data_IF_700052004222
#
_entry.id   IF_700052004222
#
_cell.length_a   1.000
_cell.length_b   1.000
_cell.length_c   1.000
_cell.angle_alpha   90.00
_cell.angle_beta   90.00
_cell.angle_gamma   90.00
#
_symmetry.space_group_name_H-M   'P 1'
#
loop_
_entity.id
_entity.type
_entity.pdbx_description
1 polymer ?
#
# COMPACT_ATOMS: atom_id res chain seq x y z
N UNK A 1 2.69 -3.98 13.92
CA UNK A 1 1.62 -3.75 12.64
C UNK A 1 0.82 -2.40 13.13
N UNK A 2 0.02 -1.92 14.08
CA UNK A 2 -0.82 -0.23 14.48
C UNK A 2 0.33 0.07 13.37
N UNK A 3 1.40 0.38 13.88
CA UNK A 3 2.17 2.12 13.24
C UNK A 3 2.26 1.57 11.62
N UNK A 4 2.59 0.36 11.26
CA UNK A 4 2.71 0.39 9.85
C UNK A 4 1.05 0.66 9.00
N UNK A 5 -0.38 -0.04 10.19
CA UNK A 5 -1.20 0.65 9.05
C UNK A 5 -1.81 1.98 9.76
N UNK A 6 -0.67 2.99 10.22
CA UNK A 6 -1.18 4.17 10.41
C UNK A 6 0.17 4.68 9.42
N UNK A 7 0.88 4.49 9.15
CA UNK A 7 1.58 4.70 7.54
C UNK A 7 0.75 4.69 6.35
N UNK A 8 0.29 3.70 6.36
CA UNK A 8 -0.48 3.31 5.46
C UNK A 8 -1.55 4.45 5.61
N UNK A 9 -2.20 4.50 6.42
CA UNK A 9 -3.34 5.68 6.91
C UNK A 9 -2.99 7.08 6.24
N UNK A 10 -1.95 7.30 6.43
CA UNK A 10 -1.10 8.93 6.47
C UNK A 10 -1.01 9.10 4.39
N UNK A 11 -1.29 7.90 3.75
CA UNK A 11 -1.30 7.59 2.46
C UNK A 11 -2.47 8.14 1.83
N UNK A 12 -3.52 8.08 2.39
CA UNK A 12 -4.74 8.16 2.08
C UNK A 12 -5.17 10.15 1.76
N UNK A 13 -5.09 10.70 2.57
CA UNK A 13 -4.93 12.09 2.08
C UNK A 13 -4.44 12.84 0.97
N UNK A 14 -3.79 11.83 0.28
CA UNK A 14 -2.57 12.24 -0.84
C UNK A 14 -3.79 12.00 -2.42
N UNK A 15 -4.63 10.81 -1.88
CA UNK A 15 -5.65 10.63 -3.45
C UNK A 15 -6.64 11.95 -3.73
N UNK A 16 -6.99 12.75 -2.14
CA UNK A 16 -7.67 13.72 -2.57
C UNK A 16 -7.17 15.19 -3.14
N UNK A 17 -5.45 15.52 -2.83
CA UNK A 17 -5.09 16.22 -3.02
C UNK A 17 -4.63 15.95 -4.89
N UNK A 18 -4.35 15.08 -4.71
CA UNK A 18 -3.83 14.34 -6.62
C UNK A 18 -5.07 14.87 -7.57
N UNK A 19 -6.20 13.87 -6.75
CA UNK A 19 -7.55 14.22 -7.55
C UNK A 19 -8.05 15.91 -7.53
N UNK A 20 -7.89 16.39 -6.53
CA UNK A 20 -8.08 17.96 -6.76
C UNK A 20 -7.17 18.86 -7.53
N UNK A 21 -5.98 18.44 -7.79
CA UNK A 21 -4.67 19.04 -8.49
C UNK A 21 -5.30 18.63 -9.97
N UNK A 22 -5.15 17.30 -10.39
CA UNK A 22 -5.80 17.00 -11.70
C UNK A 22 -6.92 17.86 -12.58
N UNK A 23 -7.72 18.01 -11.43
CA UNK A 23 -9.16 18.51 -11.93
C UNK A 23 -8.62 20.24 -12.15
N UNK A 24 -7.83 20.93 -11.43
CA UNK A 24 -7.56 22.14 -12.04
C UNK A 24 -6.82 22.69 -12.83
N UNK A 25 -6.45 21.44 -13.95
CA UNK A 25 -5.89 21.68 -15.08
C UNK A 25 -6.67 22.14 -16.60
N UNK A 26 -7.93 22.88 -15.90
CA UNK A 26 -8.62 22.95 -17.13
C UNK A 26 -8.51 23.82 -17.93
N UNK A 27 -7.16 24.47 -17.62
CA UNK A 27 -6.38 24.89 -19.05
C UNK A 27 -5.72 24.10 -19.64
N UNK A 28 -5.08 23.39 -19.67
CA UNK A 28 -4.68 21.54 -20.43
C UNK A 28 -5.88 20.97 -20.89
N UNK A 29 -6.58 21.14 -20.37
CA UNK A 29 -8.01 20.65 -21.37
C UNK A 29 -8.09 21.57 -22.64
N UNK A 30 -8.24 22.75 -22.44
CA UNK A 30 -8.37 23.50 -23.47
C UNK A 30 -7.93 23.07 -24.53
N UNK A 31 -6.07 23.23 -24.11
CA UNK A 31 -5.37 23.25 -25.15
C UNK A 31 -4.90 21.95 -25.92
N UNK A 32 -6.02 21.24 -25.67
CA UNK A 32 -5.94 20.00 -26.00
C UNK A 32 -7.20 20.08 -27.30
N UNK A 33 -8.51 20.99 -27.32
CA UNK A 33 -9.29 21.42 -28.22
C UNK A 33 -8.61 21.88 -29.67
N UNK A 34 -7.55 22.27 -29.31
CA UNK A 34 -6.91 22.59 -30.23
C UNK A 34 -6.15 22.14 -31.10
N UNK A 35 -6.07 20.73 -30.24
CA UNK A 35 -5.03 19.34 -30.93
C UNK A 35 -3.31 19.69 -31.09
N UNK A 36 -3.39 20.59 -30.20
CA UNK A 36 -1.56 20.90 -30.13
C UNK A 36 -0.57 19.41 -29.42
N UNK A 37 -1.10 18.46 -29.31
CA UNK A 37 -0.50 17.50 -28.36
C UNK A 37 -1.31 16.11 -28.60
N UNK A 38 -0.45 15.04 -28.43
CA UNK A 38 -1.24 13.51 -28.84
C UNK A 38 -1.96 13.32 -27.28
N UNK A 39 -3.28 12.47 -27.80
CA UNK A 39 -3.94 12.08 -26.38
C UNK A 39 -3.38 12.00 -25.13
N UNK A 40 -2.48 11.23 -25.04
CA UNK A 40 -1.56 10.32 -24.23
C UNK A 40 -0.74 10.76 -23.60
N UNK A 41 -0.19 12.64 -23.42
CA UNK A 41 1.03 13.42 -23.08
C UNK A 41 0.26 13.73 -21.89
N UNK A 42 -0.94 14.10 -21.99
CA UNK A 42 -2.09 14.98 -20.47
C UNK A 42 -1.78 13.86 -19.35
N UNK A 43 -2.38 13.05 -19.62
CA UNK A 43 -2.10 11.90 -18.14
C UNK A 43 -1.11 11.48 -18.28
N UNK A 44 -0.07 11.35 -18.98
CA UNK A 44 1.27 11.32 -18.53
C UNK A 44 2.36 12.21 -17.83
N UNK A 45 1.84 13.32 -18.19
CA UNK A 45 2.47 14.44 -17.25
C UNK A 45 2.15 14.68 -15.94
N UNK A 46 0.40 14.69 -15.74
CA UNK A 46 -0.21 14.43 -14.48
C UNK A 46 0.80 13.56 -13.60
N UNK A 47 1.09 12.13 -14.61
CA UNK A 47 1.69 11.16 -13.34
C UNK A 47 3.10 11.56 -12.90
N UNK A 48 3.76 12.19 -13.90
CA UNK A 48 5.18 12.33 -13.54
C UNK A 48 5.53 13.69 -12.36
N UNK A 49 4.50 14.67 -12.80
CA UNK A 49 4.66 15.62 -11.79
C UNK A 49 3.63 15.52 -10.44
N UNK A 50 2.97 14.24 -10.02
CA UNK A 50 2.27 13.92 -9.18
C UNK A 50 3.26 13.12 -8.37
N UNK A 51 3.78 12.31 -9.10
CA UNK A 51 5.01 11.13 -8.60
C UNK A 51 5.64 12.02 -7.58
N UNK A 52 6.55 13.35 -8.70
CA UNK A 52 7.63 13.91 -8.35
C UNK A 52 7.37 14.44 -6.98
N UNK A 53 6.03 14.89 -6.73
CA UNK A 53 5.92 15.67 -5.13
C UNK A 53 5.61 14.42 -4.55
N UNK A 54 5.05 13.44 -4.43
CA UNK A 54 4.93 11.59 -3.78
C UNK A 54 5.99 11.67 -3.19
N UNK A 55 7.00 11.71 -4.04
CA UNK A 55 8.06 11.04 -3.59
C UNK A 55 8.86 11.62 -2.21
N UNK A 56 8.69 13.26 -2.70
CA UNK A 56 9.20 14.27 -1.87
C UNK A 56 8.78 14.16 -0.53
N UNK A 57 7.00 14.19 -0.50
CA UNK A 57 6.38 13.89 0.51
C UNK A 57 6.82 12.63 1.33
N UNK A 58 6.87 11.11 1.03
CA UNK A 58 6.85 10.43 1.07
C UNK A 58 8.64 9.64 1.54
N UNK A 59 9.71 11.11 1.15
CA UNK A 59 11.08 11.19 1.90
C UNK A 59 10.98 11.24 3.02
N UNK A 60 10.45 12.66 3.27
CA UNK A 60 9.84 13.13 4.79
C UNK A 60 9.88 12.13 5.40
N UNK A 61 8.51 11.19 5.33
CA UNK A 61 7.80 10.45 6.15
C UNK A 61 8.39 9.27 6.65
N UNK A 62 9.37 8.87 5.60
CA UNK A 62 10.78 8.29 5.67
C UNK A 62 11.65 8.60 6.61
N UNK A 63 12.26 9.22 6.80
CA UNK A 63 12.92 10.04 7.93
C UNK A 63 12.36 10.17 9.10
N UNK A 64 11.19 10.99 8.99
CA UNK A 64 10.54 10.75 10.97
C UNK A 64 10.46 8.74 11.11
N UNK A 65 10.31 8.46 9.95
CA UNK A 65 9.43 7.16 10.70
C UNK A 65 10.98 6.30 11.40
N UNK A 66 12.24 6.43 10.05
CA UNK A 66 13.70 5.76 10.29
C UNK A 66 13.94 6.06 11.63
N UNK A 67 14.27 7.56 11.91
CA UNK A 67 14.35 8.05 12.96
C UNK A 67 13.55 7.52 14.45
N UNK A 68 12.45 7.42 14.24
CA UNK A 68 11.67 7.05 15.21
C UNK A 68 11.51 5.68 15.65
N UNK A 69 11.67 4.87 14.59
CA UNK A 69 12.00 3.48 14.93
C UNK A 69 13.61 2.91 14.85
N UNK A 70 14.06 3.55 14.74
CA UNK A 70 15.69 3.58 14.77
C UNK A 70 15.53 1.56 13.84
N UNK A 71 15.40 2.13 12.65
CA UNK A 71 14.94 0.48 11.77
C UNK A 71 16.59 0.14 11.64
N UNK A 72 16.61 -0.82 11.39
CA UNK A 72 18.32 -1.54 11.43
C UNK A 72 19.48 -1.29 10.79
N UNK A 73 20.35 -1.15 11.17
CA UNK A 73 22.12 -0.12 10.88
C UNK A 73 22.39 -1.27 9.43
N UNK A 74 21.56 -1.94 8.73
CA UNK A 74 22.09 -2.53 7.58
C UNK A 74 21.51 -2.05 6.67
N UNK A 75 22.31 -0.97 6.26
CA UNK A 75 22.10 -0.35 4.79
C UNK A 75 21.34 -0.38 3.59
N UNK A 76 21.54 -2.10 3.27
CA UNK A 76 21.06 -2.76 2.09
C UNK A 76 19.38 -2.19 2.51
N UNK A 77 19.10 -2.99 3.93
CA UNK A 77 17.73 -3.62 3.78
C UNK A 77 16.95 -1.98 4.09
N UNK A 78 17.17 -0.88 4.93
CA UNK A 78 17.24 0.72 4.72
C UNK A 78 17.00 1.36 3.19
N UNK A 79 17.73 0.86 2.28
CA UNK A 79 17.64 1.19 0.91
C UNK A 79 16.42 0.70 0.36
N UNK A 80 16.45 -0.67 0.67
CA UNK A 80 15.45 -1.51 -0.15
C UNK A 80 13.75 -1.15 0.64
N UNK A 81 14.03 -0.93 1.64
CA UNK A 81 12.52 -0.33 2.66
C UNK A 81 12.28 1.19 1.89
N UNK A 82 13.32 1.83 1.59
CA UNK A 82 13.42 3.32 0.93
C UNK A 82 12.64 3.28 -0.51
N UNK A 83 13.12 2.52 -1.16
CA UNK A 83 12.68 2.25 -2.31
C UNK A 83 11.17 1.47 -2.64
N UNK A 84 11.07 0.25 -1.97
CA UNK A 84 9.77 0.25 -1.50
C UNK A 84 8.31 0.81 -1.48
N UNK A 85 8.67 1.86 0.09
CA UNK A 85 8.00 2.79 0.47
C UNK A 85 7.89 4.35 -0.38
N UNK A 86 8.81 4.99 -0.74
CA UNK A 86 9.22 6.45 -0.93
C UNK A 86 8.67 6.01 -2.83
N UNK A 87 9.27 5.01 -3.37
CA UNK A 87 9.55 4.92 -5.05
C UNK A 87 8.09 4.11 -5.79
N UNK A 88 8.17 3.16 -5.14
CA UNK A 88 7.45 2.11 -5.62
C UNK A 88 6.05 2.32 -5.23
N UNK A 89 5.64 2.15 -3.98
CA UNK A 89 4.15 2.24 -3.77
C UNK A 89 3.69 4.00 -3.69
N UNK A 90 4.65 5.02 -3.82
CA UNK A 90 3.66 6.31 -4.50
C UNK A 90 3.60 6.30 -5.59
N UNK A 91 4.38 5.20 -6.51
CA UNK A 91 4.02 5.75 -8.17
C UNK A 91 3.00 4.61 -8.46
N UNK A 92 2.23 3.44 -7.73
CA UNK A 92 1.49 3.03 -7.67
C UNK A 92 0.08 3.46 -7.19
N UNK A 93 0.46 4.48 -6.34
CA UNK A 93 -1.35 5.26 -5.45
C UNK A 93 -0.98 6.43 -6.88
N UNK A 94 0.17 6.90 -6.94
CA UNK A 94 -0.53 7.90 -7.92
C UNK A 94 -1.71 7.90 -9.32
N UNK A 95 -0.38 6.53 -9.62
CA UNK A 95 -1.49 5.63 -11.04
C UNK A 95 -2.81 5.40 -10.64
N UNK A 96 -3.07 5.08 -9.63
CA UNK A 96 -4.26 4.33 -9.36
C UNK A 96 -5.33 5.52 -8.96
N UNK A 97 -4.87 6.52 -8.36
CA UNK A 97 -5.38 7.49 -7.93
C UNK A 97 -6.00 8.45 -9.18
N UNK A 98 -5.19 8.44 -10.15
CA UNK A 98 -5.14 9.18 -11.46
C UNK A 98 -6.29 8.43 -12.76
N UNK A 99 -6.07 6.96 -12.46
CA UNK A 99 -6.89 5.97 -12.85
C UNK A 99 -8.51 5.89 -13.02
N UNK A 100 -8.51 6.16 -11.86
CA UNK A 100 -9.95 6.48 -11.05
C UNK A 100 -10.59 7.27 -11.12
N UNK A 101 -9.91 8.69 -11.05
CA UNK A 101 -10.23 9.61 -11.74
C UNK A 101 -10.84 9.85 -13.14
N UNK A 102 -10.29 9.66 -13.75
CA UNK A 102 -10.62 9.26 -15.70
C UNK A 102 -12.03 8.12 -15.39
N UNK A 103 -11.80 7.43 -14.87
CA UNK A 103 -12.53 6.00 -15.04
C UNK A 103 -14.12 7.06 -14.61
N UNK A 104 -14.56 7.76 -13.34
CA UNK A 104 -15.65 8.69 -12.80
C UNK A 104 -16.06 9.47 -13.47
N UNK A 105 -17.14 10.01 -13.68
CA UNK A 105 -18.07 10.82 -14.03
C UNK A 105 -17.62 12.53 -13.51
N UNK A 106 -17.57 12.45 -12.11
CA UNK A 106 -17.52 13.40 -11.21
C UNK A 106 -16.08 12.73 -10.41
N UNK A 107 -15.48 14.23 -9.88
CA UNK A 107 -14.85 13.95 -8.27
C UNK A 107 -15.24 13.42 -7.45
N UNK A 108 -16.40 13.66 -6.60
CA UNK A 108 -16.85 13.15 -5.80
C UNK A 108 -16.86 11.69 -5.85
N UNK A 109 -17.49 11.11 -6.79
CA UNK A 109 -17.44 9.98 -7.19
C UNK A 109 -16.28 9.21 -7.00
N UNK A 110 -15.46 9.41 -7.39
CA UNK A 110 -13.89 8.93 -7.53
C UNK A 110 -13.04 9.38 -6.22
N UNK A 111 -13.69 10.08 -5.51
CA UNK A 111 -13.31 10.33 -3.99
C UNK A 111 -13.86 8.62 -3.37
N UNK A 112 -15.20 8.73 -3.74
CA UNK A 112 -15.81 7.45 -2.69
C UNK A 112 -15.65 6.40 -3.35
N UNK A 113 -15.04 6.00 -4.65
CA UNK A 113 -14.68 4.78 -4.92
C UNK A 113 -12.99 4.63 -4.43
N UNK A 114 -12.51 5.69 -4.82
CA UNK A 114 -11.05 5.84 -4.37
C UNK A 114 -10.93 4.78 -2.78
N UNK A 115 -11.92 6.15 -2.29
CA UNK A 115 -11.97 5.14 -0.76
C UNK A 115 -12.43 4.01 -0.41
N UNK A 116 -13.44 3.52 -1.26
CA UNK A 116 -13.96 2.29 -0.59
C UNK A 116 -12.98 1.10 -1.08
N UNK A 117 -12.58 1.17 -2.18
CA UNK A 117 -11.35 0.26 -2.67
C UNK A 117 -10.36 0.16 -2.04
N UNK A 118 -9.71 1.33 -1.13
CA UNK A 118 -8.65 1.68 -0.52
C UNK A 118 -9.47 0.86 0.81
N UNK A 119 -10.10 1.00 1.35
CA UNK A 119 -10.67 0.26 2.63
C UNK A 119 -10.70 -0.87 2.14
N UNK A 120 -11.46 -1.63 1.35
CA UNK A 120 -11.03 -2.73 1.52
C UNK A 120 -9.76 -3.65 0.94
N UNK A 121 -9.31 -3.18 0.44
CA UNK A 121 -8.18 -3.65 -0.04
C UNK A 121 -7.14 -3.07 1.25
N UNK A 122 -6.89 -2.37 2.36
CA UNK A 122 -6.68 -2.73 4.35
C UNK A 122 -7.05 -3.55 4.62
N UNK A 123 -8.33 -3.54 4.68
CA UNK A 123 -8.88 -5.03 5.31
C UNK A 123 -8.17 -5.96 4.94
N UNK A 124 -8.08 -6.21 3.69
CA UNK A 124 -7.89 -7.74 3.66
C UNK A 124 -6.31 -8.26 3.54
N UNK A 125 -5.81 -6.75 3.51
CA UNK A 125 -4.01 -7.35 2.79
C UNK A 125 -3.40 -8.09 3.98
N UNK A 126 -3.99 -8.35 5.07
CA UNK A 126 -3.12 -9.21 5.84
C UNK A 126 -3.10 -8.39 7.17
N UNK A 127 -3.04 -7.18 7.36
CA UNK A 127 -2.72 -6.21 8.21
C UNK A 127 -3.89 -6.13 9.67
N UNK A 128 -5.04 -6.62 9.03
CA UNK A 128 -5.91 -6.11 10.04
C UNK A 128 -6.51 -7.72 10.39
N UNK A 129 -6.51 -8.70 9.17
CA UNK A 129 -7.14 -9.86 9.56
C UNK A 129 -6.40 -10.75 8.96
N UNK A 130 -5.68 -11.34 10.07
CA UNK A 130 -4.27 -12.82 9.75
C UNK A 130 -4.79 -13.56 8.36
N UNK A 131 -3.72 -13.98 7.62
CA UNK A 131 -4.24 -15.20 6.36
C UNK A 131 -5.01 -16.51 6.85
N UNK A 132 -4.16 -16.89 8.10
CA UNK A 132 -4.65 -18.17 8.27
C UNK A 132 -7.04 -17.85 9.01
N UNK A 133 -7.67 -16.42 8.96
CA UNK A 133 -8.52 -16.28 9.57
C UNK A 133 -9.85 -15.57 8.49
N UNK A 134 -8.90 -15.52 6.97
CA UNK A 134 -9.46 -15.03 5.56
C UNK A 134 -10.08 -16.05 5.01
N UNK A 135 -11.53 -16.01 4.93
CA UNK A 135 -12.18 -16.98 4.35
C UNK A 135 -12.17 -17.32 2.84
N UNK A 136 -11.93 -18.63 2.11
CA UNK A 136 -11.16 -18.69 1.14
C UNK A 136 -11.97 -17.62 -0.13
N UNK A 137 -12.81 -17.41 -0.24
CA UNK A 137 -13.74 -16.57 -1.32
C UNK A 137 -12.39 -15.27 -1.17
N UNK A 138 -12.43 -14.07 0.05
CA UNK A 138 -11.74 -13.31 0.13
C UNK A 138 -10.32 -13.44 -0.58
N UNK A 139 -9.96 -14.59 0.21
CA UNK A 139 -8.50 -14.81 0.13
C UNK A 139 -7.67 -14.60 -1.87
N UNK A 140 -8.75 -15.63 -2.01
CA UNK A 140 -8.24 -15.18 -3.65
C UNK A 140 -8.73 -14.24 -4.47
N UNK A 141 -9.79 -13.66 -4.52
CA UNK A 141 -10.74 -11.84 -4.64
C UNK A 141 -9.97 -11.07 -4.66
N UNK A 142 -9.41 -10.75 -3.32
CA UNK A 142 -9.19 -9.31 -2.54
C UNK A 142 -7.61 -9.87 -1.98
N UNK A 143 -7.40 -10.51 -1.41
CA UNK A 143 -6.13 -10.74 -0.69
C UNK A 143 -4.61 -10.95 -1.53
N UNK A 144 -4.76 -12.02 -2.82
CA UNK A 144 -3.78 -11.94 -3.82
C UNK A 144 -4.01 -10.29 -5.13
N UNK A 145 -4.88 -10.05 -4.91
CA UNK A 145 -5.00 -9.00 -6.19
C UNK A 145 -4.80 -7.50 -5.35
N UNK A 146 -4.56 -7.26 -4.12
CA UNK A 146 -3.94 -6.34 -3.42
C UNK A 146 -3.02 -5.84 -3.62
N UNK A 147 -2.31 -4.86 -4.15
CA UNK A 147 -1.02 -4.47 -4.16
C UNK A 147 -0.36 -4.32 -2.65
N UNK A 148 -1.38 -3.71 -1.59
CA UNK A 148 -1.20 -3.70 -0.28
C UNK A 148 -0.56 -5.25 0.13
N UNK A 149 -0.73 -6.23 -0.12
CA UNK A 149 -0.27 -7.66 0.79
C UNK A 149 0.68 -7.89 0.36
N UNK A 150 1.70 -7.23 -0.90
CA UNK A 150 2.46 -7.78 -0.90
C UNK A 150 3.60 -6.62 -0.66
N UNK A 151 3.27 -5.40 -0.54
CA UNK A 151 3.90 -4.30 -0.22
C UNK A 151 3.58 -4.25 1.58
N UNK A 152 2.92 -4.69 2.32
CA UNK A 152 3.01 -4.93 3.86
C UNK A 152 3.74 -5.90 3.84
N UNK A 153 3.93 -7.04 2.93
CA UNK A 153 4.84 -8.32 3.05
C UNK A 153 6.18 -8.22 3.49
N UNK A 154 6.57 -7.21 2.02
CA UNK A 154 8.04 -6.62 2.32
C UNK A 154 8.44 -5.60 3.06
N UNK A 155 7.73 -4.65 3.75
CA UNK A 155 8.06 -3.99 4.60
C UNK A 155 7.78 -4.51 6.00
N UNK A 156 6.90 -5.43 6.52
CA UNK A 156 7.23 -6.29 7.39
C UNK A 156 8.26 -6.99 7.46
N UNK A 157 9.05 -7.49 6.79
CA UNK A 157 10.06 -8.67 6.38
C UNK A 157 11.25 -7.86 6.39
N UNK A 158 11.56 -6.95 6.22
CA UNK A 158 12.25 -6.26 5.89
C UNK A 158 12.94 -5.18 7.41
N UNK A 159 11.52 -4.72 7.86
CA UNK A 159 11.71 -4.14 9.68
C UNK A 159 11.93 -5.25 10.47
N UNK A 160 11.34 -6.50 10.84
CA UNK A 160 11.60 -7.36 11.61
C UNK A 160 11.92 -8.55 11.22
N UNK A 161 12.72 -9.02 10.15
CA UNK A 161 13.50 -10.03 9.90
C UNK A 161 14.94 -9.90 10.44
N UNK A 162 15.24 -10.76 10.97
CA UNK A 162 17.31 -10.99 12.18
C UNK A 162 16.85 -10.00 13.15
N UNK A 163 15.71 -9.87 13.38
CA UNK A 163 15.50 -8.83 15.31
C UNK A 163 15.48 -10.03 16.25
N UNK A 164 16.15 -10.34 16.92
CA UNK A 164 15.80 -10.90 18.12
C UNK A 164 14.62 -10.33 18.90
N UNK A 165 13.75 -10.89 19.23
CA UNK A 165 12.52 -10.65 20.09
C UNK A 165 13.02 -10.34 21.54
N UNK A 166 12.53 -9.08 22.44
CA UNK A 166 13.32 -9.04 23.58
C UNK A 166 11.75 -8.86 24.01
N UNK A 167 11.19 -9.42 24.86
CA UNK A 167 10.00 -9.52 25.41
C UNK A 167 10.07 -8.83 27.08
N UNK A 168 9.06 -7.47 27.36
CA UNK A 168 9.39 -6.87 28.51
C UNK A 168 8.86 -7.94 29.74
N UNK A 169 8.97 -7.51 30.96
CA UNK A 169 8.08 -8.02 31.90
C UNK A 169 6.32 -8.08 31.78
N UNK A 170 5.85 -7.68 31.48
CA UNK A 170 4.48 -7.86 31.52
C UNK A 170 3.85 -8.02 30.58
N UNK A 171 4.68 -8.49 29.11
CA UNK A 171 4.54 -9.41 28.00
C UNK A 171 4.85 -11.02 28.37
N UNK A 172 5.68 -11.15 29.15
CA UNK A 172 5.65 -12.73 29.43
C UNK A 172 4.69 -13.42 30.11
N UNK A 173 3.85 -14.89 29.08
CA UNK A 173 3.24 -15.40 29.39
C UNK A 173 3.15 -16.54 30.82
N UNK A 174 2.84 -16.28 31.98
CA UNK A 174 2.25 -16.94 33.21
C UNK A 174 2.26 -18.60 33.13
N UNK A 175 2.64 -19.35 33.05
CA UNK A 175 2.24 -20.21 33.01
C UNK A 175 2.75 -21.11 34.19
N UNK A 176 2.17 -22.71 34.88
CA UNK A 176 2.85 -23.31 35.94
C UNK A 176 2.76 -24.16 35.07
N UNK A 177 3.93 -24.98 35.35
CA UNK A 177 4.86 -26.32 34.95
C UNK A 177 3.76 -27.23 35.91
N UNK A 178 3.69 -28.90 35.78
CA UNK A 178 2.83 -29.43 36.34
C UNK A 178 4.61 -30.45 37.49
N UNK A 179 3.94 -30.65 38.64
CA UNK A 179 4.28 -30.56 39.66
C UNK A 179 6.09 -31.94 39.67
N UNK A 180 6.77 -30.90 39.76
CA UNK A 180 8.17 -31.46 39.79
C UNK A 180 8.96 -31.16 39.00
N UNK A 181 8.27 -31.11 37.79
CA UNK A 181 9.24 -30.36 36.00
C UNK A 181 9.55 -29.19 36.47
N UNK A 182 10.99 -29.12 35.71
CA UNK A 182 11.21 -28.12 35.46
C UNK A 182 10.96 -27.10 34.01
N UNK A 183 10.74 -25.92 34.09
CA UNK A 183 10.17 -24.92 32.74
C UNK A 183 10.85 -25.15 31.37
N UNK A 184 11.75 -25.89 31.62
CA UNK A 184 12.11 -26.46 29.93
C UNK A 184 11.84 -27.50 29.68
N UNK A 185 11.78 -28.60 30.59
CA UNK A 185 11.22 -29.86 30.08
C UNK A 185 9.44 -30.24 30.09
N UNK A 186 8.70 -29.11 30.74
CA UNK A 186 7.49 -28.83 30.56
C UNK A 186 7.02 -28.12 29.47
N UNK A 187 7.86 -27.24 28.65
CA UNK A 187 7.67 -26.03 27.84
C UNK A 187 8.39 -26.78 26.29
N UNK A 188 9.24 -27.86 26.86
CA UNK A 188 10.01 -28.11 25.22
C UNK A 188 9.28 -28.55 24.08
N UNK A 189 8.30 -29.41 23.77
CA UNK A 189 7.31 -29.94 23.05
C UNK A 189 6.36 -28.82 22.56
N UNK A 190 5.86 -27.74 23.33
CA UNK A 190 5.75 -26.72 22.53
C UNK A 190 6.09 -25.68 22.24
N UNK A 191 7.17 -24.95 22.90
CA UNK A 191 8.18 -24.33 22.15
C UNK A 191 8.54 -24.89 20.69
N UNK A 192 9.20 -26.10 20.69
CA UNK A 192 9.46 -27.08 18.99
C UNK A 192 8.51 -26.69 18.05
N UNK A 193 7.20 -26.77 18.75
CA UNK A 193 5.65 -26.79 17.76
C UNK A 193 5.44 -25.62 17.39
N UNK A 194 5.83 -24.34 18.37
CA UNK A 194 5.36 -22.75 18.53
C UNK A 194 6.28 -21.68 18.11
N UNK A 195 7.87 -22.21 18.95
CA UNK A 195 8.55 -21.09 18.45
C UNK A 195 8.44 -20.49 20.49
N UNK A 196 8.92 -19.41 19.59
CA UNK A 196 9.18 -18.39 21.32
C UNK A 196 10.54 -18.99 22.20
N UNK A 197 10.67 -18.47 22.93
CA UNK A 197 11.73 -18.78 24.43
C UNK A 197 11.44 -18.63 25.75
N UNK A 198 11.71 -19.20 26.71
CA UNK A 198 11.66 -19.10 28.22
C UNK A 198 12.70 -17.86 28.82
N UNK A 199 12.28 -17.16 29.87
CA UNK A 199 13.43 -16.55 30.45
C UNK A 199 14.44 -16.68 31.35
N UNK A 200 13.98 -18.38 31.81
CA UNK A 200 14.12 -19.00 32.64
C UNK A 200 13.63 -20.41 32.25
N UNK A 201 14.68 -21.28 31.95
CA UNK A 201 14.32 -23.12 31.92
C UNK A 201 14.64 -23.43 33.02
N UNK A 202 15.34 -23.22 34.11
CA UNK A 202 15.58 -24.26 35.24
C UNK A 202 14.33 -23.40 36.47
N UNK A 203 13.40 -22.79 36.76
CA UNK A 203 12.82 -22.53 37.27
C UNK A 203 11.58 -23.57 37.23
N UNK A 204 10.47 -23.95 38.98
CA UNK A 204 9.85 -25.23 38.56
C UNK A 204 8.65 -24.30 39.51
N UNK A 205 8.48 -22.69 39.60
CA UNK A 205 7.67 -22.48 40.25
C UNK A 205 6.48 -22.10 39.30
N UNK A 206 7.21 -20.32 38.20
CA UNK A 206 6.48 -20.29 37.32
C UNK A 206 7.55 -20.49 36.17
N UNK A 207 6.91 -20.46 34.87
CA UNK A 207 7.74 -20.23 33.40
C UNK A 207 7.31 -18.87 32.83
N UNK A 208 7.98 -18.10 32.74
CA UNK A 208 8.11 -17.14 31.74
C UNK A 208 8.42 -17.34 30.56
N UNK A 209 7.32 -17.16 29.76
CA UNK A 209 7.40 -18.04 28.41
C UNK A 209 7.18 -16.26 27.59
N UNK A 210 7.95 -16.38 26.53
CA UNK A 210 7.94 -15.47 25.74
C UNK A 210 7.41 -15.84 24.03
N UNK A 211 6.59 -15.41 23.21
CA UNK A 211 5.57 -16.35 22.20
C UNK A 211 6.68 -16.40 20.73
N UNK A 212 7.66 -15.05 21.21
CA UNK A 212 8.20 -15.13 19.89
C UNK A 212 9.74 -15.40 20.49
N UNK A 213 10.83 -15.71 19.44
CA UNK A 213 12.21 -15.60 20.07
C UNK A 213 13.36 -14.80 18.53
N UNK A 214 12.46 -14.88 17.87
CA UNK A 214 12.84 -13.57 16.45
C UNK A 214 11.65 -13.23 15.59
N UNK A 215 12.08 -11.68 15.22
CA UNK A 215 11.04 -10.87 14.27
C UNK A 215 10.63 -12.16 13.06
N UNK A 216 11.67 -13.26 12.77
CA UNK A 216 11.13 -13.88 11.81
C UNK A 216 10.07 -14.43 12.13
N UNK A 217 9.85 -15.15 12.94
CA UNK A 217 8.81 -15.93 13.67
C UNK A 217 7.82 -15.22 13.68
N UNK A 218 7.48 -14.32 13.99
CA UNK A 218 6.57 -13.62 14.16
C UNK A 218 5.93 -13.07 12.44
N UNK A 219 6.68 -12.67 11.41
CA UNK A 219 6.16 -12.76 10.23
C UNK A 219 5.84 -14.29 9.39
N UNK A 220 6.73 -15.19 9.93
CA UNK A 220 6.08 -16.89 9.26
C UNK A 220 5.05 -16.90 9.86
N UNK A 221 4.72 -16.38 10.84
CA UNK A 221 3.19 -16.40 11.50
C UNK A 221 1.82 -15.85 11.09
N UNK A 222 2.35 -15.17 10.08
CA UNK A 222 1.45 -13.58 9.71
C UNK A 222 1.90 -14.56 8.17
N UNK A 223 2.36 -15.26 7.64
CA UNK A 223 2.54 -15.79 6.31
C UNK A 223 3.40 -14.80 5.46
N UNK A 224 4.23 -14.47 5.84
CA UNK A 224 4.92 -13.34 5.32
C UNK A 224 6.62 -13.33 5.35
N UNK A 225 7.03 -13.75 4.17
CA UNK A 225 8.40 -14.73 4.09
C UNK A 225 9.15 -13.52 3.61
N UNK A 226 10.45 -13.23 4.15
CA UNK A 226 11.32 -12.15 3.72
C UNK A 226 12.56 -12.57 2.06
N UNK A 227 12.04 -14.17 2.00
CA UNK A 227 12.85 -14.48 1.03
C UNK A 227 11.71 -14.18 -0.28
N UNK A 228 10.73 -13.82 -0.37
CA UNK A 228 9.14 -13.65 -1.46
C UNK A 228 9.54 -11.96 -2.04
N UNK A 229 10.59 -11.20 -1.59
CA UNK A 229 10.74 -9.43 -1.48
C UNK A 229 10.89 -9.16 -2.82
N UNK A 230 11.96 -9.83 -3.68
CA UNK A 230 12.60 -9.66 -5.18
C UNK A 230 10.89 -9.92 -6.04
N UNK A 231 10.15 -11.24 -5.77
CA UNK A 231 8.43 -11.41 -6.44
C UNK A 231 7.98 -10.59 -5.99
N UNK A 232 7.56 -10.02 -5.15
CA UNK A 232 6.54 -9.15 -4.13
C UNK A 232 7.06 -7.11 -5.20
N UNK A 233 8.22 -7.13 -5.07
CA UNK A 233 8.70 -6.06 -5.68
C UNK A 233 8.53 -6.03 -7.32
N UNK A 234 8.47 -7.09 -7.70
CA UNK A 234 8.01 -7.44 -9.63
C UNK A 234 6.91 -7.40 -9.34
N UNK A 235 6.03 -8.14 -9.07
CA UNK A 235 4.21 -8.01 -8.92
C UNK A 235 3.97 -6.71 -8.43
N UNK A 236 4.67 -5.64 -7.83
CA UNK A 236 3.89 -3.98 -7.39
C UNK A 236 4.25 -3.67 -8.67
N UNK A 237 5.48 -3.83 -9.70
CA UNK A 237 5.91 -3.33 -11.25
C UNK A 237 4.40 -3.46 -12.42
N UNK A 238 4.18 -5.10 -11.90
CA UNK A 238 2.88 -5.32 -12.73
C UNK A 238 1.62 -4.69 -12.36
N UNK A 239 1.58 -4.53 -10.93
CA UNK A 239 -0.08 -3.13 -11.10
C UNK A 239 0.68 -1.76 -11.37
N UNK A 240 1.57 -1.39 -11.33
CA UNK A 240 1.71 -0.31 -11.95
C UNK A 240 1.80 0.19 -13.35
N UNK A 241 1.86 -0.75 -14.06
CA UNK A 241 2.36 -1.20 -15.18
C UNK A 241 0.83 -0.98 -15.97
N UNK A 242 -0.31 -1.94 -15.41
CA UNK A 242 -1.35 -2.34 -15.03
C UNK A 242 -2.46 -0.99 -14.98
N UNK A 243 -1.97 -0.79 -13.88
CA UNK A 243 -2.72 1.01 -13.74
C UNK A 243 -2.72 1.70 -14.29
N UNK A 244 -1.34 2.06 -15.02
CA UNK A 244 -0.80 2.98 -16.31
C UNK A 244 -1.74 3.00 -17.64
N UNK A 245 -1.94 1.67 -18.13
CA UNK A 245 -2.36 1.14 -19.57
C UNK A 245 -4.25 1.48 -18.74
N UNK A 246 -4.95 0.96 -17.80
CA UNK A 246 -6.15 1.04 -17.62
C UNK A 246 -6.49 2.52 -17.59
N UNK A 247 -5.74 3.43 -16.61
CA UNK A 247 -5.51 4.93 -16.91
C UNK A 247 -5.54 5.29 -18.17
N UNK A 248 -5.09 5.15 -19.00
CA UNK A 248 -4.83 4.89 -20.59
C UNK A 248 -6.05 5.08 -21.36
N UNK A 249 -6.17 3.28 -21.18
CA UNK A 249 -7.52 3.59 -21.41
C UNK A 249 -9.03 4.22 -21.07
N UNK A 250 -9.04 4.30 -19.92
CA UNK A 250 -10.27 4.94 -19.32
C UNK A 250 -10.45 6.49 -19.82
N UNK A 251 -8.97 7.69 -20.10
CA UNK A 251 -8.96 8.30 -20.83
C UNK A 251 -9.23 8.62 -21.93
N UNK A 252 -9.05 7.66 -23.13
CA UNK A 252 -9.17 7.65 -23.94
C UNK A 252 -10.60 7.54 -24.71
N UNK A 253 -11.17 6.42 -23.30
CA UNK A 253 -12.91 6.44 -23.35
C UNK A 253 -13.73 7.15 -23.05
N UNK A 254 -13.28 8.27 -22.29
CA UNK A 254 -14.09 9.14 -21.46
C UNK A 254 -14.16 10.13 -22.93
N UNK A 255 -12.70 10.31 -23.70
CA UNK A 255 -12.77 11.10 -25.03
C UNK A 255 -13.28 10.94 -25.83
N UNK A 256 -13.67 9.81 -26.52
CA UNK A 256 -14.91 8.99 -27.21
C UNK A 256 -16.17 9.40 -27.13
N UNK A 257 -16.54 8.77 -25.91
CA UNK A 257 -17.91 9.38 -25.18
C UNK A 257 -18.14 10.82 -25.44
N UNK A 258 -17.77 11.93 -25.15
CA UNK A 258 -17.45 12.96 -25.30
C UNK A 258 -17.00 13.91 -26.88
N UNK A 259 -16.74 12.73 -27.38
CA UNK A 259 -16.68 13.36 -28.69
C UNK A 259 -17.96 12.97 -29.50
N UNK A 260 -18.77 12.14 -28.82
CA UNK A 260 -20.32 11.53 -29.49
C UNK A 260 -21.13 12.56 -28.91
N UNK A 261 -21.13 13.43 -27.55
CA UNK A 261 -22.00 14.19 -27.38
C UNK A 261 -21.93 15.76 -27.59
N UNK A 262 -21.11 16.06 -27.94
CA UNK A 262 -20.68 17.15 -28.76
C UNK A 262 -21.96 17.66 -29.57
N UNK A 263 -22.91 18.75 -29.15
CA UNK A 263 -23.76 19.13 -30.19
C UNK A 263 -23.09 19.59 -31.29
N UNK A 264 -23.70 19.40 -32.57
CA UNK A 264 -23.19 19.88 -33.92
C UNK A 264 -23.82 21.73 -33.68
N UNK A 265 -22.71 22.14 -33.48
CA UNK A 265 -22.65 23.71 -33.78
C UNK A 265 -23.03 24.14 -35.20
N UNK A 266 -24.43 24.09 -35.29
CA UNK A 266 -25.48 24.76 -36.19
C UNK A 266 -24.88 26.17 -36.74
N UNK A 267 -23.97 26.17 -38.05
CA UNK A 267 -23.34 27.46 -38.25
C UNK A 267 -24.51 28.13 -39.03
N UNK A 268 -25.24 28.63 -38.26
CA UNK A 268 -26.65 28.96 -39.32
C UNK A 268 -26.82 30.07 -38.47
N UNK A 269 -26.00 30.98 -37.62
CA UNK A 269 -26.46 32.39 -36.92
C UNK A 269 -25.12 33.60 -37.01
N UNK A 270 -24.46 33.21 -38.09
CA UNK A 270 -23.61 34.29 -38.38
C UNK A 270 -23.92 35.51 -39.14
N UNK A 271 -24.55 35.53 -40.28
CA UNK A 271 -24.89 35.95 -41.22
C UNK A 271 -25.64 37.13 -41.62
N UNK A 272 -26.36 37.77 -40.27
CA UNK A 272 -27.61 38.50 -40.18
C UNK A 272 -27.08 39.70 -39.27
N UNK A 273 -26.22 40.30 -38.76
CA UNK A 273 -25.94 41.89 -38.67
C UNK A 273 -25.36 42.58 -39.14
N UNK A 274 -24.81 42.61 -40.79
CA UNK A 274 -24.18 43.80 -41.50
C UNK A 274 -24.82 44.79 -42.09
N UNK A 275 -26.01 45.08 -41.66
CA UNK A 275 -26.84 45.69 -42.65
C UNK A 275 -27.56 46.77 -41.99
N UNK A 276 -27.25 47.97 -41.42
CA UNK A 276 -28.10 48.99 -40.88
C UNK A 276 -27.20 50.01 -40.14
#
# INVERSE_FOLDING_TARGET
>A
MFAIFLVLCVCSPLIHQVQNRCNSSKLLYEMREFRLYHWSVLPLCQVVLEVAIAIIGATLSYLCFFFTWSVNNNSTRAGYFYLDYAIMFQLYYVTYAIGVLYFSPNELIADVYASLFFALMVVFCGAMQPFSMIPAFWKYTVYYESPFTYFLENMMTELFDDRPVICDSDEFALLMPQDGMTCGAYMKDYIKMKGGYLKSSATTIYCTYCTYASGQEFTNNLHMYFKNHWRNFGIMWAFVVGNVILMLAAYKCMLLFRSRHKPKKDVTSETVSESV
#
